data_IF_231635277146
#
_entry.id   IF_231635277146
#
_cell.length_a   1.000
_cell.length_b   1.000
_cell.length_c   1.000
_cell.angle_alpha   90.00
_cell.angle_beta   90.00
_cell.angle_gamma   90.00
#
_symmetry.space_group_name_H-M   'P 1'
#
loop_
_entity.id
_entity.type
_entity.pdbx_description
1 polymer ?
#
# COMPACT_ATOMS: atom_id res chain seq x y z
N UNK A 1 16.01 -26.96 51.07
CA UNK A 1 15.74 -26.23 49.43
C UNK A 1 16.95 -27.09 48.77
N UNK A 2 16.72 -27.98 47.76
CA UNK A 2 16.13 -28.33 46.67
C UNK A 2 17.08 -27.79 45.57
N UNK A 3 17.71 -28.80 44.72
CA UNK A 3 18.29 -28.88 43.23
C UNK A 3 18.60 -27.59 42.66
N UNK A 4 20.10 -27.41 42.04
CA UNK A 4 20.36 -27.21 41.08
C UNK A 4 19.86 -28.06 39.84
N UNK A 5 19.46 -27.38 38.73
CA UNK A 5 19.56 -27.71 37.43
C UNK A 5 20.35 -26.80 36.63
N UNK A 6 21.57 -27.60 36.12
CA UNK A 6 22.33 -27.37 35.33
C UNK A 6 21.72 -27.48 33.75
N UNK A 7 21.94 -27.21 32.71
CA UNK A 7 21.25 -27.77 31.79
C UNK A 7 22.99 -27.51 30.42
N UNK A 8 23.82 -28.28 30.93
CA UNK A 8 24.24 -28.06 29.05
C UNK A 8 24.49 -28.98 28.03
N UNK A 9 24.52 -28.23 26.98
CA UNK A 9 24.96 -28.83 25.76
C UNK A 9 25.79 -27.90 24.98
N UNK A 10 26.78 -29.23 25.09
CA UNK A 10 28.05 -28.26 24.07
C UNK A 10 27.57 -29.33 22.42
N UNK A 11 27.58 -28.50 21.62
CA UNK A 11 29.03 -28.64 20.57
C UNK A 11 28.85 -28.75 19.29
N UNK A 12 29.35 -28.15 18.57
CA UNK A 12 29.29 -28.08 17.02
C UNK A 12 29.00 -27.40 15.80
N UNK A 13 30.65 -26.60 15.81
CA UNK A 13 31.10 -25.88 14.59
C UNK A 13 30.59 -26.13 13.08
N UNK A 14 30.44 -25.42 12.52
CA UNK A 14 30.56 -24.97 11.38
C UNK A 14 30.98 -23.60 10.86
N UNK A 15 32.30 -23.22 10.95
CA UNK A 15 32.76 -21.93 10.03
C UNK A 15 32.85 -22.10 8.71
N UNK A 16 31.67 -21.27 7.98
CA UNK A 16 31.53 -21.30 6.52
C UNK A 16 32.19 -19.97 6.66
N UNK A 17 32.90 -19.48 5.98
CA UNK A 17 33.75 -18.36 5.88
C UNK A 17 33.16 -18.35 4.53
N UNK A 18 32.11 -17.41 4.08
CA UNK A 18 32.10 -16.69 3.49
C UNK A 18 32.18 -15.62 3.79
N UNK A 19 33.70 -15.28 3.23
CA UNK A 19 34.48 -13.95 3.07
C UNK A 19 33.54 -13.28 2.01
N UNK A 20 32.57 -12.94 2.32
CA UNK A 20 32.03 -11.85 1.22
C UNK A 20 33.21 -10.77 0.61
N UNK A 21 33.75 -10.38 0.01
CA UNK A 21 34.60 -9.26 -0.31
C UNK A 21 33.91 -8.19 0.02
N UNK A 22 35.15 -7.69 1.22
CA UNK A 22 35.03 -6.64 2.01
C UNK A 22 35.23 -5.62 0.38
N UNK A 23 33.99 -5.27 0.27
CA UNK A 23 33.93 -4.12 -1.09
C UNK A 23 34.47 -3.14 -0.39
N UNK A 24 35.76 -2.24 -0.53
CA UNK A 24 35.75 -1.53 -0.07
C UNK A 24 35.30 -0.01 -0.36
N UNK A 25 35.72 0.51 1.16
CA UNK A 25 34.86 1.91 1.56
C UNK A 25 35.01 2.83 0.59
N UNK A 26 34.83 3.02 -0.70
CA UNK A 26 34.72 3.76 -1.78
C UNK A 26 33.49 3.89 -2.40
N UNK A 27 32.17 3.92 -1.26
CA UNK A 27 31.06 4.81 -1.88
C UNK A 27 31.47 6.27 -1.25
N UNK A 28 32.47 6.68 -2.01
CA UNK A 28 32.10 8.52 -2.51
C UNK A 28 31.15 9.23 -2.40
N UNK A 29 30.97 9.73 -1.74
CA UNK A 29 29.28 10.67 -1.84
C UNK A 29 29.75 11.47 -3.20
N UNK A 30 28.52 10.33 -4.33
CA UNK A 30 28.21 11.11 -5.41
C UNK A 30 28.77 9.66 -6.60
N UNK A 31 28.88 8.81 -5.66
CA UNK A 31 29.70 7.32 -6.74
C UNK A 31 27.98 6.69 -7.33
N UNK A 32 28.44 6.45 -8.72
CA UNK A 32 27.42 5.74 -9.05
C UNK A 32 27.60 4.35 -9.13
N UNK A 33 26.39 3.73 -8.43
CA UNK A 33 26.16 2.00 -8.75
C UNK A 33 25.64 0.80 -9.47
N UNK A 34 25.41 0.16 -9.09
CA UNK A 34 24.73 -0.98 -9.97
C UNK A 34 23.95 -1.15 -8.92
N UNK A 35 22.45 -1.30 -8.63
CA UNK A 35 21.72 -1.46 -7.76
C UNK A 35 20.76 -2.85 -8.25
N UNK A 36 20.06 -3.53 -7.35
CA UNK A 36 18.71 -4.34 -7.66
C UNK A 36 17.81 -3.56 -6.73
N UNK A 37 16.96 -3.11 -7.23
CA UNK A 37 15.66 -2.34 -7.07
C UNK A 37 14.97 -3.26 -6.88
N UNK A 38 13.93 -3.41 -5.78
CA UNK A 38 12.56 -3.81 -5.49
C UNK A 38 11.50 -3.16 -4.95
N UNK A 39 10.44 -2.78 -5.37
CA UNK A 39 9.46 -2.30 -5.08
C UNK A 39 8.01 -3.45 -4.40
N UNK A 40 7.72 -3.20 -3.49
CA UNK A 40 6.58 -4.03 -3.29
C UNK A 40 5.02 -3.31 -2.52
N UNK A 41 4.14 -3.23 -2.67
CA UNK A 41 3.45 -2.48 -1.92
C UNK A 41 1.82 -2.52 -2.30
N UNK A 42 0.42 -2.35 -1.21
CA UNK A 42 -0.78 -2.75 -1.41
C UNK A 42 -1.53 -1.83 -0.96
N UNK A 43 -2.83 -1.19 -1.54
CA UNK A 43 -3.35 -0.13 -1.13
C UNK A 43 -5.30 -0.87 -0.81
N UNK A 44 -5.59 -0.14 0.36
CA UNK A 44 -6.56 -0.79 0.70
C UNK A 44 -7.84 0.26 0.74
N UNK A 45 -8.95 0.44 0.03
CA UNK A 45 -9.91 1.31 0.29
C UNK A 45 -11.40 1.15 0.74
N UNK A 46 -11.41 1.58 1.76
CA UNK A 46 -13.02 0.90 2.23
C UNK A 46 -13.82 2.01 2.35
N UNK A 47 -14.81 2.68 1.27
CA UNK A 47 -16.07 2.87 1.76
C UNK A 47 -17.16 2.70 2.15
N UNK A 48 -17.87 3.43 3.40
CA UNK A 48 -19.00 3.12 4.46
C UNK A 48 -20.18 4.35 3.64
N UNK A 49 -21.00 3.87 3.71
CA UNK A 49 -22.58 4.87 3.52
C UNK A 49 -23.16 4.73 4.79
N UNK A 50 -23.63 4.83 5.87
CA UNK A 50 -24.26 4.91 7.25
C UNK A 50 -25.21 5.71 7.41
N UNK A 51 -26.76 5.42 7.66
CA UNK A 51 -27.63 6.83 7.80
C UNK A 51 -28.66 6.43 7.19
N UNK A 52 -29.52 7.55 7.75
CA UNK A 52 -31.18 7.51 7.08
C UNK A 52 -31.07 8.40 6.12
N UNK A 53 -31.85 8.17 4.99
CA UNK A 53 -31.82 9.09 3.66
C UNK A 53 -33.36 9.12 3.20
N UNK A 54 -34.32 10.07 2.82
CA UNK A 54 -35.45 10.08 2.56
C UNK A 54 -35.58 10.29 0.89
N UNK A 55 -36.02 9.66 0.08
CA UNK A 55 -36.51 9.58 -1.16
C UNK A 55 -37.32 10.78 -1.69
N UNK A 56 -37.92 10.81 -2.82
CA UNK A 56 -38.60 12.07 -3.25
C UNK A 56 -40.07 11.51 -2.71
N UNK A 57 -40.43 10.50 -2.76
CA UNK A 57 -41.34 9.73 -1.97
C UNK A 57 -41.69 9.95 -0.55
N UNK A 58 -41.19 10.74 0.06
CA UNK A 58 -41.28 11.02 1.41
C UNK A 58 -40.73 9.46 2.45
N UNK A 59 -40.51 8.58 2.08
CA UNK A 59 -39.90 7.37 2.17
C UNK A 59 -38.45 7.52 3.30
N UNK A 60 -38.16 6.96 4.56
CA UNK A 60 -37.38 7.25 5.02
C UNK A 60 -36.53 5.97 5.44
N UNK A 61 -35.04 5.68 4.44
CA UNK A 61 -34.39 4.61 4.35
C UNK A 61 -32.98 4.69 5.55
N UNK A 62 -33.02 3.66 6.37
CA UNK A 62 -31.43 3.24 7.06
C UNK A 62 -31.01 2.56 5.96
N UNK A 63 -29.03 2.86 5.98
CA UNK A 63 -28.27 2.29 4.97
C UNK A 63 -27.18 1.57 5.63
N UNK A 64 -26.39 0.43 5.28
CA UNK A 64 -25.22 0.04 5.84
C UNK A 64 -24.39 -0.57 4.67
N UNK A 65 -24.13 0.45 3.46
CA UNK A 65 -23.88 0.19 2.37
C UNK A 65 -22.16 -0.30 2.60
N UNK A 66 -21.38 -0.76 1.93
CA UNK A 66 -19.72 -1.27 1.88
C UNK A 66 -19.37 -1.56 0.48
N UNK A 67 -18.39 -0.80 0.45
CA UNK A 67 -17.72 -1.10 -1.01
C UNK A 67 -16.31 -0.74 -0.60
N UNK A 68 -15.31 -2.03 -1.14
CA UNK A 68 -14.21 -2.42 -0.55
C UNK A 68 -13.37 -2.78 -2.09
N UNK A 69 -12.09 -1.72 -2.20
CA UNK A 69 -11.00 -2.14 -3.19
C UNK A 69 -9.53 -2.53 -2.56
N UNK A 70 -9.62 -3.35 -2.84
CA UNK A 70 -7.71 -3.92 -2.59
C UNK A 70 -6.87 -4.35 -3.88
N UNK A 71 -5.70 -3.58 -4.39
CA UNK A 71 -4.94 -3.12 -5.19
C UNK A 71 -3.28 -3.55 -4.16
N UNK A 72 -2.45 -4.65 -5.03
CA UNK A 72 -1.58 -5.25 -4.82
C UNK A 72 -0.35 -4.95 -6.03
N UNK A 73 0.94 -4.03 -5.70
CA UNK A 73 1.83 -4.20 -7.16
C UNK A 73 3.15 -4.75 -6.79
N UNK A 74 3.72 -5.24 -7.39
CA UNK A 74 5.26 -4.93 -6.80
C UNK A 74 6.13 -4.91 -8.26
N UNK A 75 7.69 -4.71 -8.32
CA UNK A 75 8.11 -4.29 -9.39
C UNK A 75 9.57 -4.72 -9.09
N UNK A 76 10.15 -5.26 -9.74
CA UNK A 76 11.95 -4.99 -9.26
C UNK A 76 13.05 -4.88 -10.54
N UNK A 77 13.90 -4.13 -10.67
CA UNK A 77 14.92 -3.70 -11.80
C UNK A 77 16.32 -3.83 -11.31
N UNK A 78 17.21 -4.02 -11.96
CA UNK A 78 18.43 -3.53 -11.92
C UNK A 78 19.00 -2.31 -12.72
N UNK A 79 19.48 -1.04 -12.25
CA UNK A 79 19.97 -0.35 -12.50
C UNK A 79 20.57 0.75 -12.41
N UNK A 80 22.15 1.74 -12.66
CA UNK A 80 22.41 2.56 -11.87
C UNK A 80 21.75 3.68 -11.07
N UNK A 81 22.34 4.04 -10.06
CA UNK A 81 21.83 4.94 -9.26
C UNK A 81 23.50 5.57 -8.23
N UNK A 82 23.42 6.88 -8.65
CA UNK A 82 23.43 7.85 -7.35
C UNK A 82 22.98 7.97 -6.13
N UNK A 83 23.42 6.91 -5.29
CA UNK A 83 22.87 7.42 -3.81
C UNK A 83 23.46 8.84 -3.36
N UNK A 84 22.98 9.90 -2.73
CA UNK A 84 24.02 10.86 -2.11
C UNK A 84 23.79 11.50 -0.94
N UNK A 85 24.47 12.14 0.26
CA UNK A 85 24.05 12.66 0.89
C UNK A 85 22.63 13.53 0.85
N UNK A 86 21.77 13.94 0.22
CA UNK A 86 20.49 14.37 0.26
C UNK A 86 19.56 13.32 0.07
N UNK A 87 19.93 12.33 -0.36
CA UNK A 87 18.88 10.82 -0.21
C UNK A 87 18.84 10.17 -1.83
N UNK A 88 17.88 9.59 -1.68
CA UNK A 88 17.46 8.75 -2.86
C UNK A 88 17.30 9.45 -4.43
N UNK A 89 17.40 9.46 -5.38
CA UNK A 89 17.15 9.86 -6.53
C UNK A 89 15.65 9.48 -6.70
N UNK A 90 14.88 10.49 -7.71
CA UNK A 90 13.10 9.82 -8.24
C UNK A 90 14.19 8.36 -9.20
N UNK A 91 12.77 7.72 -8.75
CA UNK A 91 13.27 6.06 -9.35
C UNK A 91 11.29 6.05 -9.36
N UNK A 92 11.41 5.58 -11.17
CA UNK A 92 10.09 5.31 -11.94
C UNK A 92 10.08 3.80 -11.62
N UNK A 93 8.87 3.51 -11.62
CA UNK A 93 8.93 1.67 -12.22
C UNK A 93 7.34 1.55 -13.38
N UNK A 94 7.61 0.87 -13.98
CA UNK A 94 6.15 0.45 -15.07
C UNK A 94 5.93 -0.87 -14.10
N UNK A 95 4.92 -1.38 -13.97
CA UNK A 95 4.14 -2.50 -13.36
C UNK A 95 2.92 -3.00 -13.72
N UNK A 96 2.48 -4.44 -13.31
CA UNK A 96 0.94 -5.20 -13.63
C UNK A 96 0.92 -4.93 -12.05
N UNK A 97 -0.39 -4.02 -11.80
CA UNK A 97 -0.75 -4.21 -10.52
C UNK A 97 -1.94 -5.43 -10.55
N UNK A 98 -2.74 -5.75 -9.35
CA UNK A 98 -3.71 -6.83 -9.35
C UNK A 98 -4.79 -5.89 -8.35
N UNK A 99 -5.98 -5.82 -8.38
CA UNK A 99 -6.71 -5.22 -7.88
C UNK A 99 -8.22 -6.27 -7.90
N UNK A 100 -8.39 -5.95 -6.87
CA UNK A 100 -10.20 -7.00 -6.44
C UNK A 100 -10.72 -5.87 -5.62
N UNK A 101 -12.20 -6.27 -6.17
CA UNK A 101 -13.32 -5.20 -5.25
C UNK A 101 -14.33 -6.42 -4.50
N UNK A 102 -15.27 -5.67 -3.79
CA UNK A 102 -16.59 -6.17 -3.17
C UNK A 102 -17.11 -5.08 -2.68
N UNK A 103 -18.99 -5.07 -3.08
CA UNK A 103 -20.06 -4.01 -3.14
C UNK A 103 -20.56 -4.84 -2.13
N UNK A 104 -21.06 -4.08 -0.90
CA UNK A 104 -22.67 -4.66 -0.38
C UNK A 104 -23.55 -3.46 -0.38
N UNK A 105 -24.83 -3.88 -0.33
CA UNK A 105 -25.65 -2.64 -0.42
C UNK A 105 -26.73 -2.76 0.84
N UNK A 106 -27.05 -2.38 2.01
CA UNK A 106 -28.41 -2.82 2.08
C UNK A 106 -29.17 -1.48 2.87
N UNK A 107 -30.14 -1.90 2.85
CA UNK A 107 -31.36 -0.62 3.13
C UNK A 107 -32.49 -1.15 3.60
N UNK A 108 -33.14 -0.33 4.49
CA UNK A 108 -34.62 -0.93 5.44
C UNK A 108 -35.06 0.33 5.45
N UNK A 109 -36.53 -0.23 5.49
CA UNK A 109 -37.39 1.30 6.16
C UNK A 109 -36.74 1.65 7.83
N UNK A 110 -36.94 2.93 7.88
CA UNK A 110 -36.72 3.30 9.02
C UNK A 110 -37.79 3.61 9.66
N UNK A 111 -39.32 3.21 9.22
CA UNK A 111 -40.75 3.32 9.99
C UNK A 111 -41.36 2.52 9.49
N UNK A 112 -42.96 3.10 10.23
CA UNK A 112 -44.08 1.42 10.19
C UNK A 112 -44.63 1.71 9.12
N UNK A 113 -44.58 2.83 8.11
CA UNK A 113 -45.80 3.13 7.23
C UNK A 113 -46.14 2.05 6.26
N UNK A 114 -47.01 1.43 5.52
CA UNK A 114 -47.15 0.21 5.01
C UNK A 114 -46.74 0.22 3.60
N UNK A 115 -46.32 1.45 3.12
CA UNK A 115 -45.76 1.25 1.55
C UNK A 115 -44.85 1.54 1.10
N UNK A 116 -43.49 1.72 1.88
CA UNK A 116 -42.07 2.23 2.04
C UNK A 116 -41.81 0.75 1.35
N UNK A 117 -41.17 0.18 0.55
CA UNK A 117 -40.22 -0.80 0.00
C UNK A 117 -39.14 -0.72 -0.20
N UNK A 118 -37.85 -1.81 0.68
CA UNK A 118 -36.93 -1.40 0.83
C UNK A 118 -36.10 -1.99 -0.19
N UNK A 119 -35.09 -1.17 -0.90
CA UNK A 119 -34.17 -1.65 -1.94
C UNK A 119 -34.06 -2.77 -1.26
N UNK A 120 -33.56 -3.71 -2.62
CA UNK A 120 -33.77 -5.29 -2.37
C UNK A 120 -31.64 -4.62 -2.11
N UNK A 121 -31.56 -5.99 -0.78
CA UNK A 121 -29.96 -6.16 -0.55
C UNK A 121 -28.99 -7.18 -1.67
N UNK A 122 -27.86 -6.16 -1.94
CA UNK A 122 -27.13 -6.70 -3.24
C UNK A 122 -25.73 -6.70 -2.90
N UNK A 123 -25.22 -7.68 -3.30
CA UNK A 123 -23.92 -8.12 -3.19
C UNK A 123 -23.36 -8.57 -4.05
N UNK A 124 -22.18 -7.81 -4.64
CA UNK A 124 -21.40 -7.82 -5.77
C UNK A 124 -19.73 -7.91 -5.54
N UNK A 125 -18.97 -8.65 -6.96
CA UNK A 125 -17.75 -8.75 -6.43
C UNK A 125 -17.03 -9.06 -7.71
N UNK A 126 -15.34 -7.61 -7.72
CA UNK A 126 -15.13 -8.07 -8.82
C UNK A 126 -13.45 -9.18 -8.45
N UNK A 127 -13.48 -10.02 -9.39
CA UNK A 127 -12.44 -11.00 -9.11
C UNK A 127 -10.96 -10.15 -9.36
N UNK A 128 -9.63 -11.16 -9.39
CA UNK A 128 -8.68 -10.67 -9.66
C UNK A 128 -8.39 -9.88 -11.30
N UNK A 129 -7.90 -8.28 -11.32
CA UNK A 129 -8.03 -7.85 -12.44
C UNK A 129 -6.40 -7.21 -12.87
N UNK A 130 -5.37 -7.59 -13.72
CA UNK A 130 -4.22 -7.14 -13.69
C UNK A 130 -4.85 -6.14 -14.76
N UNK A 131 -4.18 -5.12 -14.09
CA UNK A 131 -3.79 -3.55 -14.84
C UNK A 131 -2.49 -3.12 -14.62
N UNK A 132 -1.89 -2.00 -15.64
CA UNK A 132 -1.04 -1.44 -16.32
C UNK A 132 -1.33 -0.04 -15.30
N UNK A 133 0.14 -0.45 -14.32
CA UNK A 133 0.53 0.79 -13.82
C UNK A 133 1.81 1.75 -13.70
N UNK A 134 2.06 2.86 -13.40
CA UNK A 134 3.23 3.55 -13.25
C UNK A 134 3.80 3.91 -11.90
N UNK A 135 4.17 3.90 -11.38
CA UNK A 135 4.61 4.23 -9.83
C UNK A 135 6.17 5.21 -10.12
N UNK A 136 6.06 6.42 -9.12
CA UNK A 136 7.17 7.12 -9.20
C UNK A 136 7.56 7.43 -7.66
N UNK A 137 8.79 7.12 -7.09
CA UNK A 137 9.61 7.27 -5.88
C UNK A 137 10.27 8.38 -5.42
N UNK A 138 9.83 9.72 -4.79
CA UNK A 138 10.33 10.83 -5.03
C UNK A 138 10.67 10.91 -3.46
N UNK A 139 12.08 11.90 -3.89
CA UNK A 139 12.58 12.01 -2.64
C UNK A 139 11.80 13.66 -2.19
N UNK A 140 10.92 13.75 -0.53
CA UNK A 140 10.78 14.76 -0.22
C UNK A 140 11.54 15.50 0.92
N UNK A 141 11.85 16.72 0.53
CA UNK A 141 13.00 17.83 1.96
C UNK A 141 11.97 17.56 3.10
N UNK A 142 13.18 17.08 3.75
CA UNK A 142 12.78 17.46 5.63
C UNK A 142 12.02 15.89 5.68
N UNK A 143 10.92 14.73 5.24
CA UNK A 143 10.21 14.31 4.89
C UNK A 143 10.05 12.87 4.53
N UNK A 144 11.61 12.88 3.84
CA UNK A 144 12.02 11.14 3.51
C UNK A 144 11.79 11.16 1.84
N UNK A 145 10.92 10.46 1.96
CA UNK A 145 10.51 10.21 0.52
C UNK A 145 8.50 9.79 -0.09
N UNK A 146 8.54 10.52 -1.00
CA UNK A 146 6.98 10.04 -1.50
C UNK A 146 6.47 9.03 -2.57
N UNK A 147 5.56 8.16 -2.29
CA UNK A 147 5.40 7.01 -3.20
C UNK A 147 3.84 8.09 -3.99
N UNK A 148 3.99 8.07 -5.63
CA UNK A 148 3.17 8.35 -6.08
C UNK A 148 2.66 7.93 -7.56
N UNK A 149 1.68 7.08 -7.83
CA UNK A 149 1.23 6.21 -9.17
C UNK A 149 -0.01 6.78 -9.96
N UNK A 150 -0.03 6.31 -10.39
CA UNK A 150 -1.32 6.02 -11.66
C UNK A 150 -1.40 5.19 -12.68
N UNK A 151 -2.70 3.86 -12.82
CA UNK A 151 -2.78 3.42 -13.65
C UNK A 151 -2.88 4.21 -15.21
N UNK A 152 -2.33 3.66 -16.30
CA UNK A 152 -1.74 4.04 -17.43
C UNK A 152 -2.92 4.27 -18.53
N UNK A 153 -4.56 3.58 -18.10
CA UNK A 153 -5.60 4.21 -18.44
C UNK A 153 -6.62 4.84 -17.43
N UNK A 154 -7.35 6.02 -17.69
CA UNK A 154 -7.71 6.95 -16.75
C UNK A 154 -9.36 6.10 -16.08
N UNK A 155 -9.96 5.08 -17.19
CA UNK A 155 -10.65 4.22 -16.73
C UNK A 155 -10.70 3.10 -16.11
N UNK A 156 -9.03 2.89 -15.98
CA UNK A 156 -8.67 1.47 -14.82
C UNK A 156 -8.73 1.97 -13.20
N UNK A 157 -9.14 3.54 -13.21
CA UNK A 157 -8.82 3.78 -11.84
C UNK A 157 -10.35 3.28 -11.30
N UNK A 158 -11.42 3.46 -11.72
CA UNK A 158 -12.83 2.67 -11.39
C UNK A 158 -13.06 0.94 -11.75
N UNK A 159 -11.94 0.66 -11.74
CA UNK A 159 -11.73 -1.00 -11.81
C UNK A 159 -12.65 -1.76 -10.62
N UNK A 160 -13.29 -2.60 -10.12
CA UNK A 160 -13.58 -2.91 -9.09
C UNK A 160 -13.92 -2.24 -8.59
N UNK A 161 -14.46 -0.73 -8.64
CA UNK A 161 -15.02 0.17 -7.52
C UNK A 161 -16.83 0.00 -8.09
N UNK A 162 -17.40 0.24 -7.16
CA UNK A 162 -18.85 -0.55 -7.08
C UNK A 162 -19.90 0.26 -6.96
N UNK A 163 -20.12 1.06 -6.32
CA UNK A 163 -20.97 2.28 -6.61
C UNK A 163 -21.18 3.29 -5.20
N UNK A 164 -20.59 3.52 -4.09
CA UNK A 164 -20.57 3.93 -3.06
C UNK A 164 -19.65 5.31 -3.10
N UNK A 165 -18.63 5.46 -3.91
CA UNK A 165 -17.48 6.74 -4.32
C UNK A 165 -16.43 5.92 -4.99
N UNK A 166 -16.10 6.47 -6.40
CA UNK A 166 -14.84 5.90 -6.86
C UNK A 166 -13.66 6.15 -5.70
N UNK A 167 -12.60 5.11 -5.58
CA UNK A 167 -11.83 5.16 -4.46
C UNK A 167 -10.76 6.50 -5.39
N UNK A 168 -10.13 7.71 -4.97
CA UNK A 168 -9.69 8.72 -4.65
C UNK A 168 -8.82 8.77 -5.86
N UNK A 169 -8.17 7.53 -6.21
CA UNK A 169 -6.95 7.25 -7.00
C UNK A 169 -6.54 6.32 -7.06
N UNK A 170 -5.65 5.45 -7.99
CA UNK A 170 -4.80 4.78 -7.38
C UNK A 170 -3.35 5.22 -6.73
N UNK A 171 -3.08 5.00 -5.81
CA UNK A 171 -1.73 5.69 -5.02
C UNK A 171 -2.16 7.16 -4.54
N UNK A 172 -2.32 7.28 -3.37
CA UNK A 172 -1.98 8.69 -2.58
C UNK A 172 -0.71 8.92 -2.24
N UNK A 173 -0.68 10.22 -2.16
CA UNK A 173 0.88 10.76 -1.30
C UNK A 173 1.32 10.14 0.08
N UNK A 174 1.60 8.95 -0.10
CA UNK A 174 1.95 8.38 1.12
C UNK A 174 3.47 8.89 2.07
N UNK A 175 3.60 9.48 3.13
CA UNK A 175 4.86 10.40 3.37
C UNK A 175 5.96 8.68 4.16
N UNK A 176 6.79 8.43 3.51
CA UNK A 176 7.86 7.71 4.23
C UNK A 176 9.13 8.44 4.80
N UNK A 177 9.60 7.22 6.02
CA UNK A 177 11.01 7.84 6.48
C UNK A 177 12.09 6.99 5.99
N UNK A 178 13.26 7.74 5.79
CA UNK A 178 13.97 6.83 5.15
C UNK A 178 15.17 6.22 6.21
N UNK A 179 15.18 5.06 6.31
CA UNK A 179 15.76 4.66 7.34
C UNK A 179 17.65 4.10 6.47
N UNK A 180 18.66 4.75 6.67
CA UNK A 180 20.00 4.76 6.10
C UNK A 180 20.22 3.34 6.93
N UNK A 181 20.42 2.33 6.42
CA UNK A 181 21.21 1.45 6.38
C UNK A 181 22.83 1.84 7.17
N UNK A 182 23.00 1.18 7.63
CA UNK A 182 24.24 1.55 8.85
C UNK A 182 25.69 1.46 7.31
N UNK A 183 26.64 2.30 8.09
CA UNK A 183 27.72 2.25 7.39
C UNK A 183 28.54 0.65 7.26
N UNK A 184 28.38 0.65 5.84
CA UNK A 184 28.86 -1.12 5.22
C UNK A 184 27.44 -1.89 4.98
N UNK A 185 26.62 -1.16 4.73
CA UNK A 185 25.19 -2.20 4.36
C UNK A 185 25.15 -2.39 2.98
N UNK A 186 25.90 -3.33 2.28
CA UNK A 186 25.26 -3.69 1.18
C UNK A 186 23.92 -3.34 0.80
N UNK A 187 22.75 -3.07 1.17
CA UNK A 187 21.17 -2.83 1.15
C UNK A 187 20.89 -1.13 1.54
N UNK A 188 20.07 -0.69 1.23
CA UNK A 188 19.28 0.28 1.45
C UNK A 188 17.57 0.03 1.81
N UNK A 189 16.86 -0.01 3.04
CA UNK A 189 15.60 0.19 2.96
C UNK A 189 14.49 1.12 3.10
N UNK A 190 13.33 1.45 2.63
CA UNK A 190 12.40 2.58 2.72
C UNK A 190 11.08 1.84 2.39
N UNK A 191 10.43 2.12 3.61
CA UNK A 191 9.37 2.16 3.77
C UNK A 191 8.41 3.05 4.30
N UNK A 192 6.83 2.96 4.33
CA UNK A 192 5.87 3.95 4.08
C UNK A 192 4.72 3.44 4.14
N UNK A 193 4.05 4.13 4.98
CA UNK A 193 2.67 3.89 5.62
C UNK A 193 1.35 5.36 5.60
N UNK A 194 0.71 4.58 4.42
CA UNK A 194 -0.47 5.90 4.87
C UNK A 194 -1.89 5.68 5.28
N UNK A 195 -2.47 6.13 6.10
CA UNK A 195 -3.80 6.31 6.56
C UNK A 195 -4.82 7.70 6.43
N UNK A 196 -5.44 7.18 5.39
CA UNK A 196 -6.35 8.92 4.80
C UNK A 196 -7.56 8.18 5.71
N UNK A 197 -7.93 8.89 6.26
CA UNK A 197 -9.59 9.10 6.94
C UNK A 197 -10.41 10.53 6.26
N UNK A 198 -11.28 10.11 5.55
CA UNK A 198 -12.55 11.36 5.36
C UNK A 198 -13.95 10.82 5.36
N UNK A 199 -14.67 11.67 5.97
CA UNK A 199 -15.85 11.48 6.07
C UNK A 199 -16.42 13.11 5.64
N UNK A 200 -17.40 13.04 4.91
CA UNK A 200 -18.22 13.94 3.78
C UNK A 200 -19.66 13.13 4.07
N UNK A 201 -20.28 14.09 4.85
CA UNK A 201 -21.63 13.77 5.28
C UNK A 201 -22.63 12.33 5.58
N UNK A 202 -23.04 11.67 4.92
CA UNK A 202 -23.43 10.16 5.30
C UNK A 202 -22.08 9.10 4.95
N UNK A 203 -21.05 9.18 4.07
CA UNK A 203 -20.18 8.37 3.72
C UNK A 203 -18.61 8.75 4.35
N UNK A 204 -17.99 7.92 4.94
CA UNK A 204 -17.02 7.45 5.02
C UNK A 204 -15.89 6.74 4.41
N UNK A 205 -14.74 7.52 4.00
CA UNK A 205 -13.81 6.55 3.09
C UNK A 205 -12.35 6.46 4.22
N UNK A 206 -12.21 5.42 4.36
CA UNK A 206 -10.56 5.09 4.99
C UNK A 206 -9.82 4.14 3.60
N UNK A 207 -8.27 5.01 3.77
CA UNK A 207 -7.55 4.38 2.10
C UNK A 207 -6.38 4.48 3.04
N UNK A 208 -5.77 2.99 3.03
CA UNK A 208 -4.40 2.64 3.98
C UNK A 208 -3.59 1.95 2.71
N UNK A 209 -2.41 2.11 2.76
CA UNK A 209 -1.67 1.96 2.11
C UNK A 209 -0.14 1.77 2.51
N UNK A 210 -0.21 0.91 2.08
CA UNK A 210 1.54 0.16 2.90
C UNK A 210 2.52 -0.19 1.87
N UNK A 211 4.18 0.02 1.59
CA UNK A 211 4.56 -0.43 0.63
C UNK A 211 6.45 -0.06 1.37
N UNK A 212 7.32 -0.80 0.41
CA UNK A 212 8.87 -1.03 0.53
C UNK A 212 9.04 -0.83 -0.70
N UNK A 213 10.42 -0.45 -0.39
CA UNK A 213 11.57 -0.03 -1.57
C UNK A 213 12.71 -0.26 -0.84
N UNK A 214 13.62 -1.52 -1.20
CA UNK A 214 14.70 -2.35 -1.08
C UNK A 214 15.64 -1.52 -2.29
N UNK A 215 17.05 -1.30 -2.01
CA UNK A 215 18.01 -1.13 -3.10
C UNK A 215 18.99 -2.43 -2.45
N UNK A 216 19.57 -2.78 -3.49
CA UNK A 216 20.88 -4.01 -2.82
C UNK A 216 21.77 -3.60 -3.78
N UNK A 217 23.04 -3.47 -3.21
CA UNK A 217 24.13 -3.38 -4.54
C UNK A 217 24.50 -4.43 -4.74
N UNK A 218 24.86 -4.28 -5.91
CA UNK A 218 25.52 -5.72 -6.61
C UNK A 218 26.91 -5.28 -7.46
#
# INVERSE_FOLDING_TARGET
>A
MHIRWLALFAAGATAAALAAPVVSADARPGSTATYDISLTGSQRSVVTRNGTTTDASGCTFQHADRDVQTIAFASSRRGLLEITSRGLPTISFTLASRVTGSFHRESHPAGSGSDCSAPAKSDRSCGPARLRARLTVRPRPRLGVQLDGGYVRARDRARCATTLGAPDTFLQPSESRLTRSPAGAGRVFVHGRLVLHTTEAKTTTITIVDWRLTLTRV
#
